data_IF_740976055428
#
_entry.id   IF_740976055428
#
_cell.length_a   1.000
_cell.length_b   1.000
_cell.length_c   1.000
_cell.angle_alpha   90.00
_cell.angle_beta   90.00
_cell.angle_gamma   90.00
#
_symmetry.space_group_name_H-M   'P 1'
#
loop_
_entity.id
_entity.type
_entity.pdbx_description
1 polymer ?
#
# COMPACT_ATOMS: atom_id res chain seq x y z
N UNK A 1 25.09 0.14 -12.55
CA UNK A 1 24.52 0.27 -11.34
C UNK A 1 24.42 -0.85 -9.99
N UNK A 2 23.55 -1.72 -10.89
CA UNK A 2 23.50 -3.19 -10.08
C UNK A 2 24.50 -4.13 -10.07
N UNK A 3 25.64 -4.01 -11.21
CA UNK A 3 26.96 -4.98 -11.02
C UNK A 3 27.66 -4.93 -10.09
N UNK A 4 27.47 -3.91 -8.93
CA UNK A 4 28.09 -4.46 -7.46
C UNK A 4 27.21 -5.49 -6.65
N UNK A 5 26.05 -5.13 -6.90
CA UNK A 5 25.40 -6.52 -6.03
C UNK A 5 25.39 -8.27 -6.47
N UNK A 6 25.62 -9.06 -5.86
CA UNK A 6 24.96 -10.50 -6.27
C UNK A 6 22.95 -10.13 -5.84
N UNK A 7 22.84 -10.87 -6.92
CA UNK A 7 21.22 -11.34 -6.61
C UNK A 7 20.76 -12.74 -6.79
N UNK A 8 19.80 -12.99 -5.61
CA UNK A 8 19.59 -14.39 -5.12
C UNK A 8 18.17 -14.57 -5.66
N UNK A 9 17.54 -15.41 -5.92
CA UNK A 9 15.89 -15.85 -6.32
C UNK A 9 15.95 -16.77 -5.39
N UNK A 10 15.04 -15.80 -4.42
CA UNK A 10 14.60 -16.90 -2.54
C UNK A 10 13.28 -17.17 -2.73
N UNK A 11 12.65 -18.72 -2.49
CA UNK A 11 11.35 -18.97 -2.22
C UNK A 11 10.90 -19.51 -0.51
N UNK A 12 10.32 -19.02 -0.23
CA UNK A 12 9.72 -19.40 1.42
C UNK A 12 9.01 -21.10 0.85
N UNK A 13 9.92 -21.93 1.38
CA UNK A 13 9.30 -23.47 1.00
C UNK A 13 7.87 -23.78 1.69
N UNK A 14 7.61 -23.32 2.63
CA UNK A 14 6.65 -23.67 4.01
C UNK A 14 5.65 -22.77 2.91
N UNK A 15 5.63 -21.33 3.11
CA UNK A 15 4.57 -20.65 2.07
C UNK A 15 4.30 -20.65 0.53
N UNK A 16 4.97 -21.56 -0.08
CA UNK A 16 5.01 -21.81 -1.39
C UNK A 16 4.37 -22.96 -1.80
N UNK A 17 2.93 -22.48 -2.59
CA UNK A 17 1.37 -23.30 -2.44
C UNK A 17 1.40 -24.03 -3.99
N UNK A 18 2.75 -23.93 -4.17
CA UNK A 18 2.66 -25.34 -5.56
C UNK A 18 2.62 -24.90 -6.71
N UNK A 19 2.19 -23.73 -6.66
CA UNK A 19 1.02 -23.46 -8.58
C UNK A 19 2.09 -23.71 -9.52
N UNK A 20 3.57 -22.98 -9.75
CA UNK A 20 4.45 -23.56 -11.20
C UNK A 20 4.32 -22.09 -12.01
N UNK A 21 3.76 -21.23 -11.68
CA UNK A 21 3.35 -20.03 -12.10
C UNK A 21 4.82 -19.35 -12.14
N UNK A 22 5.82 -19.13 -11.11
CA UNK A 22 6.98 -18.89 -11.67
C UNK A 22 7.56 -19.70 -12.70
N UNK A 23 7.82 -20.69 -12.30
CA UNK A 23 8.33 -21.80 -13.50
C UNK A 23 7.90 -21.32 -14.58
N UNK A 24 6.60 -21.01 -15.06
CA UNK A 24 5.65 -20.67 -16.21
C UNK A 24 6.17 -19.35 -17.43
N UNK A 25 6.14 -18.90 -16.27
CA UNK A 25 6.50 -17.19 -16.25
C UNK A 25 8.26 -16.70 -16.16
N UNK A 26 8.65 -17.75 -15.78
CA UNK A 26 10.16 -17.79 -16.04
C UNK A 26 10.57 -17.41 -17.29
N UNK A 27 11.37 -16.28 -18.16
CA UNK A 27 11.90 -15.70 -19.02
C UNK A 27 12.89 -16.20 -19.77
N UNK A 28 13.62 -17.17 -18.90
CA UNK A 28 14.77 -18.05 -19.01
C UNK A 28 14.46 -19.21 -20.20
N UNK A 29 15.92 -19.47 -21.24
CA UNK A 29 15.57 -20.23 -22.98
C UNK A 29 15.61 -21.48 -21.87
N UNK A 30 16.37 -21.77 -21.02
CA UNK A 30 16.03 -22.80 -20.13
C UNK A 30 15.73 -22.54 -18.91
N UNK A 31 13.94 -22.71 -18.37
CA UNK A 31 13.91 -22.40 -16.83
C UNK A 31 14.82 -22.25 -15.85
N UNK A 32 14.79 -21.00 -15.44
CA UNK A 32 15.49 -20.90 -14.05
C UNK A 32 15.10 -21.98 -13.09
N UNK A 33 13.78 -21.74 -13.17
CA UNK A 33 13.02 -22.46 -11.56
C UNK A 33 12.61 -23.93 -12.38
N UNK A 34 12.12 -24.81 -11.18
CA UNK A 34 12.08 -26.02 -11.45
C UNK A 34 11.13 -26.74 -9.97
N UNK A 35 10.16 -26.62 -10.37
CA UNK A 35 9.08 -27.77 -9.63
C UNK A 35 10.11 -29.03 -8.56
N UNK A 36 9.97 -29.29 -7.42
CA UNK A 36 10.30 -30.00 -6.58
C UNK A 36 9.52 -30.41 -5.44
N UNK A 37 9.71 -32.01 -5.23
CA UNK A 37 8.55 -32.26 -3.73
C UNK A 37 9.40 -31.15 -2.62
N UNK A 38 8.28 -30.98 -1.65
CA UNK A 38 8.83 -30.16 -0.33
C UNK A 38 9.30 -30.37 0.71
N UNK A 39 9.70 -31.79 0.70
CA UNK A 39 10.10 -32.19 1.86
C UNK A 39 12.23 -32.22 1.41
N UNK A 40 11.98 -32.34 0.32
CA UNK A 40 13.62 -32.27 -0.60
C UNK A 40 14.02 -30.52 -0.27
N UNK A 41 13.32 -29.62 -0.22
CA UNK A 41 13.48 -28.10 -0.19
C UNK A 41 13.29 -27.88 1.24
N UNK A 42 13.28 -27.92 2.17
CA UNK A 42 12.68 -27.61 3.60
C UNK A 42 14.33 -27.20 4.00
N UNK A 43 15.26 -27.59 3.44
CA UNK A 43 16.43 -26.94 4.28
C UNK A 43 17.04 -25.15 3.64
N UNK A 44 15.84 -24.76 2.61
CA UNK A 44 15.95 -23.82 2.23
C UNK A 44 15.58 -22.39 3.11
N UNK A 45 14.12 -22.69 4.12
CA UNK A 45 13.94 -22.50 5.25
C UNK A 45 15.38 -21.61 6.16
N UNK A 46 15.86 -22.08 6.61
CA UNK A 46 16.86 -21.45 7.09
C UNK A 46 17.59 -20.65 6.28
N UNK A 47 17.95 -20.50 4.56
CA UNK A 47 18.29 -19.86 3.86
C UNK A 47 17.47 -18.62 3.42
N UNK A 48 15.80 -18.30 3.69
CA UNK A 48 15.01 -17.51 3.78
C UNK A 48 14.94 -16.85 5.13
N UNK A 49 14.90 -17.64 6.35
CA UNK A 49 14.95 -16.90 7.73
C UNK A 49 16.40 -15.88 7.67
N UNK A 50 17.47 -16.29 7.53
CA UNK A 50 18.60 -15.68 7.24
C UNK A 50 18.66 -14.45 6.27
N UNK A 51 17.48 -14.54 5.07
CA UNK A 51 17.13 -13.31 4.44
C UNK A 51 16.81 -12.04 4.83
N UNK A 52 15.82 -12.99 6.26
CA UNK A 52 15.22 -11.72 6.91
C UNK A 52 15.90 -10.92 7.63
N UNK A 53 16.93 -11.49 7.93
CA UNK A 53 17.91 -10.45 8.73
C UNK A 53 18.70 -9.77 8.00
N UNK A 54 18.99 -9.52 6.79
CA UNK A 54 19.46 -9.05 6.14
C UNK A 54 19.19 -7.56 6.54
N UNK A 55 20.08 -6.15 6.54
CA UNK A 55 19.66 -4.73 6.12
C UNK A 55 19.04 -4.74 5.00
N UNK A 56 18.24 -3.63 4.99
CA UNK A 56 17.57 -3.43 3.84
C UNK A 56 18.78 -2.64 3.01
N UNK A 57 18.37 -2.84 1.87
CA UNK A 57 19.61 -2.11 0.80
C UNK A 57 18.67 -0.76 -0.03
N UNK A 58 19.33 0.15 -0.41
CA UNK A 58 19.15 1.46 -1.15
C UNK A 58 18.23 0.94 -2.09
N UNK A 59 17.42 1.34 -3.21
CA UNK A 59 16.89 0.68 -4.37
C UNK A 59 18.24 1.58 -5.54
N UNK A 60 18.19 0.58 -6.23
CA UNK A 60 20.09 1.23 -6.65
C UNK A 60 19.07 1.80 -8.30
N UNK A 61 17.52 1.69 -8.37
CA UNK A 61 16.75 2.08 -9.74
C UNK A 61 15.53 2.73 -9.17
N UNK A 62 15.04 3.91 -10.15
CA UNK A 62 13.65 3.80 -9.77
C UNK A 62 12.58 3.52 -9.10
N UNK A 63 11.61 3.34 -8.51
CA UNK A 63 10.25 2.28 -8.11
C UNK A 63 9.24 2.22 -9.23
N UNK A 64 9.20 3.44 -10.16
CA UNK A 64 8.34 3.30 -10.82
C UNK A 64 8.89 2.99 -11.95
N UNK A 65 9.73 2.16 -12.57
CA UNK A 65 10.21 1.41 -13.35
C UNK A 65 10.03 -0.29 -12.75
N UNK A 66 9.74 -1.58 -14.05
CA UNK A 66 9.49 -2.52 -13.98
C UNK A 66 10.42 -3.12 -12.98
N UNK A 67 11.59 -3.08 -13.57
CA UNK A 67 12.75 -3.86 -12.35
C UNK A 67 13.04 -3.12 -10.90
N UNK A 68 12.64 -1.58 -10.94
CA UNK A 68 12.81 -1.40 -9.53
C UNK A 68 11.98 -1.16 -8.45
N UNK A 69 10.75 -1.07 -9.18
CA UNK A 69 9.49 -1.46 -8.25
C UNK A 69 9.70 -3.06 -7.29
N UNK A 70 10.46 -4.14 -8.39
CA UNK A 70 10.84 -5.46 -7.36
C UNK A 70 11.89 -5.00 -6.20
N UNK A 71 12.79 -4.17 -5.89
CA UNK A 71 13.54 -4.05 -5.44
C UNK A 71 12.69 -3.01 -4.25
N UNK A 72 11.73 -2.77 -4.08
CA UNK A 72 11.16 -2.52 -2.74
C UNK A 72 10.26 -3.59 -2.03
N UNK A 73 10.44 -2.87 -0.69
CA UNK A 73 9.78 -4.28 0.00
C UNK A 73 8.21 -4.22 -0.17
N UNK A 74 7.81 -5.61 -0.83
CA UNK A 74 6.29 -5.27 -0.19
C UNK A 74 6.07 -6.08 0.88
N UNK A 75 4.69 -4.98 1.42
CA UNK A 75 4.03 -5.22 2.53
C UNK A 75 2.65 -5.63 2.22
N UNK A 76 2.02 -7.08 1.59
CA UNK A 76 1.51 -7.70 1.47
C UNK A 76 1.88 -8.88 0.66
N UNK A 77 2.18 -9.90 1.65
CA UNK A 77 2.67 -11.39 0.68
C UNK A 77 1.86 -12.39 1.94
N UNK A 78 2.18 -13.61 1.66
CA UNK A 78 1.40 -14.99 2.15
C UNK A 78 -0.39 -14.98 1.84
N UNK A 79 -0.68 -14.22 1.08
CA UNK A 79 -2.07 -13.94 1.17
C UNK A 79 -2.58 -15.68 1.21
N UNK A 80 -3.59 -16.22 2.18
CA UNK A 80 -4.93 -16.87 1.58
C UNK A 80 -5.43 -17.00 0.15
N UNK A 81 -5.39 -16.07 -1.16
CA UNK A 81 -6.02 -16.07 -2.17
C UNK A 81 -5.57 -17.65 -2.85
N UNK A 82 -6.34 -17.98 -3.72
CA UNK A 82 -6.03 -19.54 -4.37
C UNK A 82 -4.50 -19.87 -5.30
N UNK A 83 -3.78 -20.70 -5.22
CA UNK A 83 -2.93 -20.99 -6.09
C UNK A 83 -2.63 -20.78 -7.08
N UNK A 84 -1.63 -19.33 -7.54
CA UNK A 84 -1.77 -19.20 -9.03
C UNK A 84 -2.28 -18.24 -9.09
N UNK A 85 -3.75 -17.42 -8.13
CA UNK A 85 -4.23 -15.98 -8.49
C UNK A 85 -3.27 -15.16 -8.80
N UNK A 86 -4.07 -14.16 -9.78
CA UNK A 86 -3.48 -12.53 -10.66
C UNK A 86 -3.60 -11.65 -9.72
N UNK A 87 -4.60 -11.58 -9.00
CA UNK A 87 -4.93 -10.08 -8.46
C UNK A 87 -4.16 -10.10 -7.30
N UNK A 88 -3.31 -10.86 -6.48
CA UNK A 88 -2.10 -10.80 -5.52
C UNK A 88 -1.27 -10.06 -6.07
N UNK A 89 -0.67 -10.43 -7.26
CA UNK A 89 0.51 -9.84 -7.58
C UNK A 89 0.13 -8.14 -7.85
N UNK A 90 -0.95 -7.91 -8.30
CA UNK A 90 -1.22 -6.22 -8.55
C UNK A 90 -1.09 -5.50 -6.86
N UNK A 91 -1.90 -6.70 -6.06
CA UNK A 91 -1.79 -5.99 -4.86
C UNK A 91 -0.64 -5.50 -4.07
N UNK A 92 0.23 -6.66 -4.34
CA UNK A 92 1.65 -6.58 -3.86
C UNK A 92 2.09 -5.25 -4.41
N UNK A 93 2.14 -5.44 -5.70
CA UNK A 93 2.83 -4.50 -6.52
C UNK A 93 2.58 -2.73 -5.57
N UNK A 94 0.91 -2.61 -5.61
CA UNK A 94 0.90 -1.52 -5.25
C UNK A 94 1.17 -1.01 -3.65
N UNK A 95 1.40 -2.01 -2.71
CA UNK A 95 1.67 -2.18 -1.59
C UNK A 95 3.33 -1.71 -2.10
N UNK A 96 4.13 -1.81 -2.86
CA UNK A 96 5.68 -1.89 -3.02
C UNK A 96 5.57 -0.02 -3.50
N UNK A 97 4.78 0.16 -3.96
CA UNK A 97 4.97 1.66 -4.47
C UNK A 97 4.47 2.36 -3.47
N UNK A 98 3.65 2.73 -3.14
CA UNK A 98 2.63 2.95 -1.99
C UNK A 98 2.06 2.82 -0.48
N UNK A 99 2.15 0.95 -0.38
CA UNK A 99 2.27 0.54 0.84
C UNK A 99 2.66 1.60 2.27
N UNK A 100 3.51 1.96 2.40
CA UNK A 100 4.25 2.60 3.48
C UNK A 100 3.40 3.82 4.13
N UNK A 101 2.67 4.45 2.74
CA UNK A 101 1.33 5.97 3.17
C UNK A 101 -0.13 5.18 2.72
N UNK A 102 -0.23 4.28 2.49
CA UNK A 102 -1.45 3.75 1.73
C UNK A 102 -2.50 2.88 3.19
N UNK A 103 -3.64 4.30 2.78
CA UNK A 103 -4.84 3.81 3.21
C UNK A 103 -6.03 2.73 2.12
N UNK A 104 -6.64 2.24 2.38
CA UNK A 104 -7.48 1.25 1.41
C UNK A 104 -8.94 1.08 1.70
N UNK A 105 -9.57 1.15 1.17
CA UNK A 105 -10.85 0.63 1.08
C UNK A 105 -10.84 -0.35 0.56
N UNK A 106 -11.38 -1.41 0.70
CA UNK A 106 -11.67 -2.35 0.02
C UNK A 106 -12.94 -3.00 -0.13
N UNK A 107 -13.40 -3.45 -1.24
CA UNK A 107 -15.24 -3.59 -1.77
C UNK A 107 -15.18 -5.42 -1.17
N UNK A 108 -15.88 -5.62 -0.93
CA UNK A 108 -16.38 -7.23 -0.30
C UNK A 108 -16.46 -7.67 -1.54
N UNK A 109 -15.27 -9.33 -1.65
CA UNK A 109 -15.63 -10.07 -2.88
C UNK A 109 -14.31 -10.56 -2.71
N UNK A 110 -12.95 -10.81 -3.85
CA UNK A 110 -11.83 -12.08 -3.35
C UNK A 110 -11.09 -11.16 -2.65
N UNK A 111 -10.91 -9.73 -3.06
CA UNK A 111 -10.12 -9.20 -2.54
C UNK A 111 -9.74 -9.38 -1.10
N UNK A 112 -11.19 -8.87 -0.78
CA UNK A 112 -11.33 -9.16 0.97
C UNK A 112 -10.99 -10.57 1.15
N UNK A 113 -11.78 -11.68 0.71
CA UNK A 113 -11.52 -12.73 1.50
C UNK A 113 -10.05 -13.32 1.69
N UNK A 114 -9.17 -12.90 0.51
CA UNK A 114 -7.44 -12.85 0.76
C UNK A 114 -7.00 -12.04 1.47
N UNK A 115 -7.93 -11.07 1.44
CA UNK A 115 -7.27 -9.80 2.10
C UNK A 115 -7.31 -9.53 3.92
N UNK A 116 -8.02 -10.17 4.12
CA UNK A 116 -8.24 -10.91 5.65
C UNK A 116 -9.14 -11.69 6.30
N UNK A 117 -10.14 -12.10 5.85
CA UNK A 117 -11.05 -12.99 6.00
C UNK A 117 -10.48 -14.57 5.98
N UNK A 118 -9.70 -14.74 5.18
CA UNK A 118 -8.90 -16.08 5.26
C UNK A 118 -7.64 -16.10 6.06
N UNK A 119 -7.48 -17.32 7.05
CA UNK A 119 -7.19 -16.51 8.75
C UNK A 119 -5.92 -16.05 9.25
N UNK A 120 -5.62 -15.08 8.14
CA UNK A 120 -4.51 -14.18 8.60
C UNK A 120 -4.54 -13.08 7.31
N UNK A 121 -4.05 -12.01 7.95
CA UNK A 121 -4.40 -10.97 7.12
C UNK A 121 -2.70 -10.60 6.40
N UNK A 122 -2.45 -10.45 5.04
CA UNK A 122 -1.53 -10.63 4.59
C UNK A 122 -1.11 -9.14 3.87
N UNK A 123 -1.26 -8.23 4.50
CA UNK A 123 -0.61 -7.01 4.71
C UNK A 123 0.10 -6.74 5.99
N UNK A 124 1.15 -5.93 5.84
CA UNK A 124 2.58 -5.92 7.04
C UNK A 124 2.66 -4.54 6.99
N UNK A 125 3.68 -4.18 7.58
CA UNK A 125 4.42 -2.77 7.85
C UNK A 125 6.26 -3.08 7.65
N UNK A 126 6.56 -2.10 7.36
CA UNK A 126 7.89 -2.47 6.80
C UNK A 126 8.41 -2.06 8.76
N UNK A 127 9.84 -1.95 8.58
CA UNK A 127 10.90 -1.80 9.99
C UNK A 127 10.21 -0.67 10.94
N UNK A 128 9.93 0.05 9.81
CA UNK A 128 9.36 1.28 10.51
C UNK A 128 8.41 1.41 11.06
N UNK A 129 7.78 0.61 11.25
CA UNK A 129 6.26 0.45 11.57
C UNK A 129 5.47 0.81 10.80
N UNK A 130 5.32 1.25 9.57
CA UNK A 130 4.78 1.92 8.69
C UNK A 130 4.04 0.93 7.15
N UNK A 131 2.39 1.13 7.67
CA UNK A 131 2.40 0.36 6.08
C UNK A 131 1.17 0.43 5.89
N UNK A 132 0.46 -0.16 4.92
CA UNK A 132 -1.80 -0.28 4.51
C UNK A 132 -2.18 -0.33 5.87
N UNK A 133 -3.09 0.90 5.62
CA UNK A 133 -3.94 0.77 7.34
C UNK A 133 -5.49 0.27 5.77
N UNK A 134 -5.62 -1.34 5.96
CA UNK A 134 -7.03 -1.33 5.21
C UNK A 134 -8.02 -1.82 5.93
N UNK A 135 -9.26 -1.76 5.08
CA UNK A 135 -10.39 -1.96 5.71
C UNK A 135 -11.20 -2.06 4.80
N UNK A 136 -11.97 -3.15 5.45
CA UNK A 136 -13.29 -3.43 4.15
C UNK A 136 -14.55 -2.98 4.97
N UNK A 137 -15.21 -2.84 3.55
CA UNK A 137 -16.80 -2.45 3.36
C UNK A 137 -17.32 -3.24 2.49
N UNK A 138 -19.47 -2.96 2.41
CA UNK A 138 -19.81 -3.94 1.75
C UNK A 138 -19.18 -3.44 0.46
N UNK A 139 -19.56 -4.33 -0.86
CA UNK A 139 -19.69 -4.02 -2.15
C UNK A 139 -20.27 -3.35 -2.66
N UNK A 140 -21.24 -2.75 -2.44
CA UNK A 140 -22.33 -1.86 -2.65
C UNK A 140 -22.22 -0.42 -2.08
N UNK A 141 -21.16 -0.13 -1.53
CA UNK A 141 -21.20 0.70 -0.63
C UNK A 141 -19.44 1.52 -0.17
N UNK A 142 -18.52 0.40 -1.19
CA UNK A 142 -17.12 0.84 -1.24
C UNK A 142 -16.71 2.00 -1.45
N UNK A 143 -17.38 3.21 -2.49
CA UNK A 143 -17.20 4.26 -2.62
C UNK A 143 -17.52 5.33 -2.03
N UNK A 144 -18.54 5.14 -1.30
CA UNK A 144 -19.41 5.78 -0.41
C UNK A 144 -18.11 6.31 0.67
N UNK A 145 -17.54 4.80 1.31
CA UNK A 145 -17.14 4.67 2.64
C UNK A 145 -15.51 5.05 2.49
N UNK A 146 -14.79 5.03 1.01
CA UNK A 146 -13.96 5.27 0.42
C UNK A 146 -13.48 6.77 0.85
N UNK A 147 -14.40 7.60 0.04
CA UNK A 147 -15.07 8.87 0.21
C UNK A 147 -14.63 9.48 1.42
N UNK A 148 -15.54 9.32 2.55
CA UNK A 148 -15.38 9.05 3.78
C UNK A 148 -14.44 8.72 4.69
N UNK A 149 -13.24 8.31 4.38
CA UNK A 149 -11.82 8.05 4.53
C UNK A 149 -11.09 8.82 3.90
N UNK A 150 -11.28 9.43 3.00
CA UNK A 150 -10.45 10.55 2.59
C UNK A 150 -10.77 11.90 2.89
N UNK A 151 -11.98 12.35 2.97
CA UNK A 151 -12.35 13.61 3.53
C UNK A 151 -11.87 13.57 5.25
N UNK A 152 -12.14 12.33 6.35
CA UNK A 152 -11.31 11.91 7.59
C UNK A 152 -10.16 12.78 7.16
N UNK A 153 -9.34 11.95 6.75
CA UNK A 153 -7.90 12.24 6.82
C UNK A 153 -7.90 13.72 5.71
N UNK A 154 -8.17 14.07 5.14
CA UNK A 154 -8.31 15.47 4.62
C UNK A 154 -8.23 16.62 5.90
N UNK A 155 -9.45 16.09 6.71
CA UNK A 155 -9.94 17.44 7.53
C UNK A 155 -8.76 16.98 8.64
N UNK A 156 -8.17 15.82 9.37
CA UNK A 156 -7.35 15.70 10.25
C UNK A 156 -5.87 16.35 9.95
N UNK A 157 -5.29 16.28 8.58
CA UNK A 157 -4.26 17.03 8.14
C UNK A 157 -4.22 18.33 8.08
N UNK A 158 -5.68 18.66 7.51
CA UNK A 158 -5.68 20.20 7.85
C UNK A 158 -5.66 20.99 9.10
N UNK A 159 -6.08 20.23 9.77
CA UNK A 159 -6.07 21.00 11.21
C UNK A 159 -4.77 20.35 11.84
N UNK A 160 -4.04 19.42 11.72
CA UNK A 160 -2.60 19.80 12.56
C UNK A 160 -1.78 20.61 11.59
N UNK A 161 -1.91 21.34 9.80
CA UNK A 161 -1.43 21.92 9.30
C UNK A 161 -1.68 23.50 9.83
N UNK A 162 -3.00 23.75 10.19
CA UNK A 162 -3.20 25.20 10.91
C UNK A 162 -2.54 24.99 12.19
N UNK A 163 -2.50 24.16 12.74
CA UNK A 163 -1.40 24.22 14.02
C UNK A 163 0.23 24.35 13.85
N UNK A 164 0.47 23.77 12.70
CA UNK A 164 1.77 24.02 12.47
C UNK A 164 2.14 25.50 12.15
N UNK A 165 1.24 25.72 11.11
CA UNK A 165 1.18 27.26 10.89
C UNK A 165 0.89 28.17 11.99
N UNK A 166 0.43 27.96 12.95
CA UNK A 166 0.38 28.88 14.42
C UNK A 166 1.44 28.96 15.11
N UNK A 167 2.00 27.49 15.00
CA UNK A 167 3.23 27.46 16.25
C UNK A 167 4.60 28.16 15.22
N UNK A 168 4.68 27.77 13.83
CA UNK A 168 5.47 28.61 12.65
C UNK A 168 5.29 30.56 12.77
N UNK A 169 4.45 30.60 12.99
CA UNK A 169 4.41 32.03 13.58
C UNK A 169 5.17 32.56 14.89
N UNK A 170 4.72 31.77 16.17
CA UNK A 170 5.71 32.20 17.10
C UNK A 170 7.16 31.88 17.47
N UNK A 171 7.55 30.70 16.20
CA UNK A 171 8.79 30.14 16.40
C UNK A 171 9.75 30.85 15.35
N UNK A 172 9.73 31.81 14.71
CA UNK A 172 10.47 32.25 13.38
C UNK A 172 11.83 32.07 13.97
N UNK A 173 12.75 31.71 12.56
CA UNK A 173 14.44 31.62 13.12
C UNK A 173 14.66 30.12 13.86
N UNK A 174 13.92 29.07 14.17
CA UNK A 174 14.61 27.83 14.60
C UNK A 174 14.59 26.83 13.16
N UNK A 175 15.09 26.25 13.93
CA UNK A 175 15.00 24.74 12.82
C UNK A 175 13.66 24.45 12.65
N UNK A 176 13.04 24.36 13.44
CA UNK A 176 11.64 23.77 13.60
C UNK A 176 10.97 24.75 12.03
N UNK A 177 11.34 26.44 12.43
CA UNK A 177 10.42 26.80 11.36
C UNK A 177 11.00 26.78 9.75
N UNK A 178 12.33 26.42 9.57
CA UNK A 178 13.26 25.92 8.13
C UNK A 178 11.71 24.96 7.85
N UNK A 179 11.95 23.63 8.89
CA UNK A 179 11.46 22.70 8.64
C UNK A 179 10.26 22.39 7.97
N UNK A 180 9.04 23.45 8.95
CA UNK A 180 7.68 23.72 8.77
C UNK A 180 7.82 24.40 7.18
N UNK A 181 8.32 25.43 7.08
CA UNK A 181 8.13 25.79 5.30
C UNK A 181 8.32 25.07 4.02
N UNK A 182 9.61 24.19 4.29
CA UNK A 182 10.03 23.48 3.48
C UNK A 182 9.04 22.41 3.45
N UNK A 183 8.53 21.59 4.67
CA UNK A 183 7.06 20.87 4.90
C UNK A 183 5.46 21.48 4.25
N UNK A 184 5.73 22.48 3.85
CA UNK A 184 4.19 23.29 3.52
C UNK A 184 4.57 23.92 2.34
N UNK A 185 5.81 23.70 1.80
CA UNK A 185 6.11 23.90 0.31
C UNK A 185 5.68 22.57 -0.72
N UNK A 186 6.09 21.68 0.28
CA UNK A 186 5.72 20.26 -0.60
C UNK A 186 4.76 19.57 -0.09
N UNK A 187 3.41 20.37 0.68
CA UNK A 187 2.28 19.37 1.40
C UNK A 187 1.65 18.71 0.26
N UNK A 188 1.35 18.88 -0.58
CA UNK A 188 0.78 17.75 -1.58
C UNK A 188 2.01 16.56 -2.33
N UNK A 189 3.34 16.66 -1.96
CA UNK A 189 4.18 16.00 -3.06
C UNK A 189 4.76 14.27 -2.23
N UNK A 190 3.37 13.52 -2.51
CA UNK A 190 3.25 12.22 -1.54
C UNK A 190 4.64 11.48 -1.51
N UNK A 191 5.79 11.78 -2.65
CA UNK A 191 7.02 11.18 -2.55
C UNK A 191 8.11 12.05 -1.49
N UNK A 192 7.93 13.55 -1.35
CA UNK A 192 8.83 14.11 -0.47
C UNK A 192 8.21 14.33 1.26
N UNK A 193 7.30 13.81 0.78
CA UNK A 193 6.06 14.23 2.29
C UNK A 193 6.72 13.52 3.71
N UNK A 194 7.40 12.28 3.10
CA UNK A 194 7.50 11.01 4.33
C UNK A 194 9.01 11.92 5.33
N UNK A 195 9.68 12.39 4.12
CA UNK A 195 11.17 12.84 4.45
C UNK A 195 10.78 14.38 5.24
N UNK A 196 9.85 14.96 4.77
CA UNK A 196 9.57 16.24 5.18
C UNK A 196 8.71 16.46 6.59
N UNK A 197 8.31 15.34 6.62
CA UNK A 197 7.08 15.11 8.07
C UNK A 197 8.30 14.45 8.94
N UNK A 198 9.32 13.75 8.60
CA UNK A 198 10.51 13.65 9.74
C UNK A 198 11.46 14.80 9.92
N UNK A 199 11.76 15.04 9.42
CA UNK A 199 12.53 16.74 9.44
C UNK A 199 11.77 17.74 10.70
N UNK A 200 10.49 17.81 10.07
CA UNK A 200 9.32 18.82 11.00
C UNK A 200 9.00 17.71 12.29
N UNK A 201 8.91 16.45 12.48
CA UNK A 201 9.21 15.84 13.82
C UNK A 201 10.35 16.24 14.69
N UNK A 202 11.61 15.77 14.21
CA UNK A 202 13.02 15.92 14.63
C UNK A 202 13.04 16.93 15.27
N UNK A 203 12.57 18.27 14.36
CA UNK A 203 12.99 19.73 15.05
C UNK A 203 11.92 20.28 16.07
N UNK A 204 10.78 19.42 15.88
CA UNK A 204 10.04 19.63 17.18
C UNK A 204 10.04 18.90 17.98
N UNK A 205 11.00 17.79 18.56
CA UNK A 205 11.61 16.96 19.53
C UNK A 205 12.72 17.58 20.23
N UNK A 206 13.60 18.40 19.23
CA UNK A 206 14.48 19.61 20.04
C UNK A 206 13.70 20.80 20.64
N UNK A 207 13.22 21.35 19.94
CA UNK A 207 12.28 22.98 19.87
C UNK A 207 12.13 22.84 21.69
N UNK A 208 12.51 24.01 22.34
CA UNK A 208 12.23 24.57 23.45
C UNK A 208 11.26 25.76 23.48
N UNK A 209 9.71 25.52 23.79
CA UNK A 209 9.25 26.33 23.73
C UNK A 209 8.15 26.25 24.92
N UNK A 210 7.60 26.92 25.86
CA UNK A 210 6.42 27.40 26.49
C UNK A 210 5.45 27.82 26.43
N UNK A 211 3.97 28.01 27.23
CA UNK A 211 2.39 28.45 27.11
C UNK A 211 1.86 27.75 26.26
N UNK A 212 1.47 28.68 25.15
CA UNK A 212 0.78 28.30 23.70
C UNK A 212 1.21 27.82 23.00
N UNK A 213 2.81 27.94 22.79
CA UNK A 213 3.53 27.02 21.68
C UNK A 213 3.86 25.73 22.47
N UNK A 214 4.43 25.45 23.50
CA UNK A 214 4.14 24.20 23.63
C UNK A 214 2.96 23.80 23.72
N UNK A 215 1.80 23.71 23.80
CA UNK A 215 0.51 23.13 23.89
C UNK A 215 0.30 23.13 22.26
N UNK A 216 1.07 23.78 21.23
CA UNK A 216 0.84 23.75 20.01
C UNK A 216 1.81 22.42 19.64
N UNK A 217 2.94 22.72 20.12
CA UNK A 217 3.93 21.69 19.63
C UNK A 217 3.03 20.03 19.99
N UNK A 218 2.95 19.75 21.24
CA UNK A 218 2.85 18.67 21.92
C UNK A 218 1.46 18.14 20.96
N UNK A 219 0.17 19.36 20.45
CA UNK A 219 -0.84 18.87 19.76
C UNK A 219 -0.20 18.65 17.91
N UNK A 220 0.99 18.68 18.22
CA UNK A 220 1.58 18.23 16.57
C UNK A 220 2.05 17.13 16.59
N UNK A 221 2.64 17.00 17.88
CA UNK A 221 3.63 15.58 18.22
C UNK A 221 2.40 14.70 18.51
N UNK A 222 1.38 14.38 19.09
CA UNK A 222 0.20 13.94 19.06
C UNK A 222 -0.14 13.01 17.48
N UNK A 223 -0.42 14.14 17.04
CA UNK A 223 -1.20 13.85 15.56
C UNK A 223 -0.21 13.78 14.11
N UNK A 224 1.15 13.49 14.47
CA UNK A 224 2.17 13.51 13.56
C UNK A 224 2.26 12.45 12.89
N UNK A 225 0.99 11.63 12.80
CA UNK A 225 1.18 10.60 11.58
C UNK A 225 0.13 11.09 10.75
N UNK A 226 -0.39 12.70 10.82
CA UNK A 226 -1.30 13.12 9.51
C UNK A 226 -0.24 14.40 9.06
N UNK A 227 1.11 14.77 9.37
CA UNK A 227 1.79 15.18 8.51
C UNK A 227 2.48 14.71 6.97
N UNK A 228 2.57 13.40 7.33
CA UNK A 228 3.06 12.66 6.12
C UNK A 228 1.53 12.25 5.43
N UNK A 229 1.18 12.84 3.79
CA UNK A 229 0.20 12.45 2.77
C UNK A 229 0.01 11.32 2.44
N UNK A 230 -1.10 10.84 3.11
CA UNK A 230 -1.56 9.65 2.82
C UNK A 230 -1.69 9.16 1.15
N UNK A 231 -1.42 7.67 0.82
CA UNK A 231 -2.09 7.70 -0.49
C UNK A 231 -3.21 6.52 -0.51
N UNK A 232 -4.49 7.65 -1.09
CA UNK A 232 -5.83 6.98 -0.57
C UNK A 232 -6.52 6.42 -1.93
N UNK A 233 -7.04 5.04 -1.56
CA UNK A 233 -7.28 3.75 -2.40
C UNK A 233 -8.69 3.42 -2.07
N UNK A 234 -9.19 2.57 -3.31
CA UNK A 234 -10.33 1.96 -3.25
C UNK A 234 -9.83 0.79 -4.01
N UNK A 235 -10.36 -0.30 -3.70
CA UNK A 235 -10.23 -0.98 -4.91
C UNK A 235 -11.47 -2.39 -4.77
N UNK A 236 -11.67 -2.92 -5.19
CA UNK A 236 -12.91 -4.63 -5.64
C UNK A 236 -12.93 -5.01 -6.91
N UNK A 237 -13.56 -5.93 -7.14
CA UNK A 237 -13.75 -6.67 -8.41
C UNK A 237 -15.08 -6.18 -9.29
N UNK A 238 -15.31 -7.28 -10.49
CA UNK A 238 -15.83 -6.69 -11.14
C UNK A 238 -17.55 -6.45 -10.48
N UNK A 239 -18.36 -7.23 -9.74
CA UNK A 239 -19.49 -6.48 -8.91
C UNK A 239 -19.41 -5.21 -8.46
N UNK A 240 -18.55 -4.56 -7.49
CA UNK A 240 -18.56 -3.41 -6.88
C UNK A 240 -18.62 -2.19 -8.35
N UNK A 241 -17.18 -2.54 -9.02
CA UNK A 241 -17.07 -1.84 -9.93
C UNK A 241 -17.93 -0.94 -11.19
N UNK A 242 -18.67 -2.65 -11.36
CA UNK A 242 -19.31 -2.44 -12.76
C UNK A 242 -20.76 -2.79 -12.39
N UNK A 243 -21.23 -2.74 -11.54
CA UNK A 243 -22.75 -3.81 -11.08
C UNK A 243 -23.29 -2.70 -10.03
N UNK A 244 -22.92 -2.96 -8.85
CA UNK A 244 -23.97 -2.56 -7.57
C UNK A 244 -23.30 -1.54 -7.33
N UNK A 245 -22.32 -1.34 -7.00
CA UNK A 245 -21.25 0.33 -7.05
C UNK A 245 -20.96 1.07 -8.17
N UNK A 246 -21.23 0.97 -8.89
CA UNK A 246 -21.28 1.87 -10.48
C UNK A 246 -21.14 2.78 -10.37
N UNK A 247 -22.87 3.01 -9.72
CA UNK A 247 -23.21 4.64 -9.07
C UNK A 247 -22.48 5.51 -7.91
N UNK A 248 -22.40 4.66 -7.36
CA UNK A 248 -21.25 5.06 -5.69
C UNK A 248 -19.78 5.75 -6.65
N UNK A 249 -19.39 4.72 -7.22
CA UNK A 249 -17.48 5.36 -8.27
C UNK A 249 -18.53 5.86 -9.06
N UNK A 250 -18.90 6.22 -10.00
CA UNK A 250 -19.22 7.12 -11.01
C UNK A 250 -19.53 8.78 -10.36
N UNK A 251 -19.91 8.90 -8.93
CA UNK A 251 -20.51 10.05 -8.45
C UNK A 251 -18.96 10.34 -7.72
N UNK A 252 -17.67 9.52 -7.39
CA UNK A 252 -16.33 9.88 -6.31
C UNK A 252 -15.58 10.38 -7.69
N UNK A 253 -15.56 9.88 -9.25
CA UNK A 253 -14.64 9.78 -10.17
C UNK A 253 -15.59 11.82 -10.55
N UNK A 254 -16.82 11.92 -10.64
CA UNK A 254 -17.52 13.24 -10.72
C UNK A 254 -16.87 14.13 -9.75
N UNK A 255 -16.51 13.82 -8.20
CA UNK A 255 -16.30 14.51 -7.37
C UNK A 255 -14.44 15.20 -7.20
N UNK A 256 -14.43 14.20 -8.00
CA UNK A 256 -12.41 14.93 -8.35
C UNK A 256 -12.10 14.93 -7.34
N UNK A 257 -12.51 14.04 -5.83
CA UNK A 257 -11.54 13.36 -4.86
C UNK A 257 -10.16 12.93 -5.75
N UNK A 258 -9.04 13.38 -4.26
CA UNK A 258 -7.83 12.83 -4.23
C UNK A 258 -7.75 11.30 -3.95
N UNK A 259 -8.10 10.81 -4.69
CA UNK A 259 -8.61 8.82 -4.46
C UNK A 259 -7.96 8.29 -5.54
N UNK A 260 -6.98 6.76 -5.59
CA UNK A 260 -7.01 6.14 -6.11
C UNK A 260 -8.06 4.96 -6.66
N UNK A 261 -8.62 5.12 -7.62
CA UNK A 261 -9.71 3.62 -7.87
C UNK A 261 -8.80 2.43 -8.89
N UNK A 262 -8.98 1.37 -8.40
CA UNK A 262 -8.46 0.21 -8.58
C UNK A 262 -9.02 -1.28 -8.93
N UNK A 263 -9.82 -1.16 -10.01
CA UNK A 263 -10.62 -2.56 -10.08
C UNK A 263 -9.52 -4.03 -10.88
N UNK A 264 -9.83 -5.00 -9.92
CA UNK A 264 -9.59 -6.29 -10.79
C UNK A 264 -10.21 -6.84 -11.57
N UNK A 265 -10.32 -6.84 -12.77
CA UNK A 265 -11.27 -7.10 -13.43
C UNK A 265 -11.11 -8.24 -14.26
N UNK A 266 -11.91 -9.26 -13.67
CA UNK A 266 -11.69 -10.79 -13.83
C UNK A 266 -12.80 -10.98 -14.80
N UNK A 267 -13.69 -10.35 -15.68
CA UNK A 267 -14.98 -10.00 -16.39
C UNK A 267 -15.91 -11.49 -15.64
N UNK A 268 -15.79 -11.42 -14.73
CA UNK A 268 -17.19 -11.96 -13.96
C UNK A 268 -16.78 -11.79 -12.49
N UNK A 269 -17.99 -12.06 -11.82
CA UNK A 269 -18.02 -12.13 -10.40
C UNK A 269 -17.34 -13.45 -9.74
N UNK A 270 -16.08 -13.18 -9.26
CA UNK A 270 -15.18 -14.05 -9.23
C UNK A 270 -15.39 -15.18 -7.69
N UNK A 271 -16.12 -14.14 -6.35
CA UNK A 271 -15.17 -14.56 -5.51
C UNK A 271 -16.64 -15.70 -5.04
N UNK A 272 -17.75 -15.39 -5.73
CA UNK A 272 -19.30 -15.53 -5.49
C UNK A 272 -19.20 -16.97 -6.41
N UNK A 273 -18.91 -17.58 -7.05
CA UNK A 273 -18.67 -18.62 -8.31
C UNK A 273 -18.74 -18.34 -10.00
N UNK A 274 -18.44 -17.38 -10.22
CA UNK A 274 -18.06 -16.78 -11.96
C UNK A 274 -19.20 -16.29 -12.43
N UNK A 275 -20.13 -15.89 -12.10
CA UNK A 275 -21.27 -15.57 -12.95
C UNK A 275 -21.02 -13.86 -13.75
N UNK A 276 -21.89 -14.09 -14.71
CA UNK A 276 -21.73 -12.38 -15.47
C UNK A 276 -21.83 -11.23 -14.75
N UNK A 277 -20.89 -10.30 -14.92
CA UNK A 277 -20.98 -9.25 -14.62
C UNK A 277 -20.92 -7.95 -15.52
N UNK A 278 -21.05 -7.09 -16.32
CA UNK A 278 -21.28 -6.27 -16.61
C UNK A 278 -20.06 -6.04 -17.85
N UNK A 279 -18.99 -6.60 -17.44
CA UNK A 279 -17.44 -6.79 -17.78
C UNK A 279 -17.36 -7.85 -18.91
N UNK A 280 -18.26 -8.90 -18.25
CA UNK A 280 -17.94 -10.18 -19.06
C UNK A 280 -18.74 -10.00 -21.02
N UNK A 281 -17.74 -10.47 -21.62
CA UNK A 281 -17.58 -10.07 -23.12
C UNK A 281 -19.05 -11.03 -23.54
N UNK A 282 -19.73 -10.83 -24.59
CA UNK A 282 -20.81 -11.16 -25.69
C UNK A 282 -20.52 -12.40 -26.07
N UNK A 283 -21.11 -13.36 -25.50
CA UNK A 283 -21.33 -14.73 -25.66
C UNK A 283 -20.19 -15.47 -24.91
N UNK A 284 -19.27 -14.82 -23.94
CA UNK A 284 -18.68 -16.12 -22.90
C UNK A 284 -19.79 -16.33 -21.96
N UNK A 285 -19.44 -17.99 -22.05
CA UNK A 285 -20.06 -18.56 -20.82
C UNK A 285 -19.40 -18.57 -19.10
N UNK A 286 -20.68 -17.60 -18.83
CA UNK A 286 -20.66 -17.42 -17.40
C UNK A 286 -21.11 -18.63 -16.07
N UNK A 287 -21.27 -18.89 -14.99
CA UNK A 287 -21.75 -19.59 -14.44
C UNK A 287 -23.24 -18.64 -13.85
#
# INVERSE_FOLDING_TARGET
>A
EIKQYKFRMQVDPLDCQGCGVCVTACPAKEKALVMQPLETQLHEQDNWDFSLTLSDKKNPMSKFTVKGSQFEQPLLEFSGACAGCGETAYAKLMTQLYGDRMYLANATGCTQAWGAAAPCVPYTTNKEGWGPAWSNSLFENNAQFSVGMVLAVEQQRDRVTMKVKDLLALTAGTDFAAAAETWLENWDNGDRSKADSRAVIAALKELQVDGAAAELKDFILENSEHLTKKSMWMYGGDGWAYDIGYGGLDHVIASKQDVNIFVFDTEVYSNTGGQASKASNIGQVAQ
#
